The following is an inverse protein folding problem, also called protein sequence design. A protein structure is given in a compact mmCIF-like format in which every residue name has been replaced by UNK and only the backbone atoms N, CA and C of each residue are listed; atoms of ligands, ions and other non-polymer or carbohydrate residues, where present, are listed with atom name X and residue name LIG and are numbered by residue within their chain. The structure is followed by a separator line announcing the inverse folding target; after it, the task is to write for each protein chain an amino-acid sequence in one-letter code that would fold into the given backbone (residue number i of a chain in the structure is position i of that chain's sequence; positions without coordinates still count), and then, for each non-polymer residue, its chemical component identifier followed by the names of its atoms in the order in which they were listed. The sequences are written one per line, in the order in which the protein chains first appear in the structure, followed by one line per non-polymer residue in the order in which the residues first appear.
data_IF_096882997407
#
_entry.id   IF_096882997407
#
_cell.length_a   1.000
_cell.length_b   1.000
_cell.length_c   1.000
_cell.angle_alpha   90.00
_cell.angle_beta   90.00
_cell.angle_gamma   90.00
#
_symmetry.space_group_name_H-M   'P 1'
#
loop_
_entity.id
_entity.type
_entity.pdbx_description
1 polymer ?
#
# COMPACT_ATOMS: atom_id res chain seq x y z
N UNK A 1 2.45 1.99 11.41
CA UNK A 1 3.52 1.65 11.37
C UNK A 1 4.67 2.01 12.67
N UNK A 2 3.91 3.19 13.71
CA UNK A 2 5.06 3.58 14.67
C UNK A 2 5.56 2.20 15.12
N UNK A 3 4.79 1.25 15.87
CA UNK A 3 5.63 -0.08 16.34
C UNK A 3 7.00 -0.12 15.72
N UNK A 4 7.45 0.12 15.11
CA UNK A 4 8.72 -0.44 14.69
C UNK A 4 10.02 0.43 15.19
N UNK A 5 9.71 1.77 15.66
CA UNK A 5 10.67 2.53 15.95
C UNK A 5 10.18 2.59 17.59
N UNK A 6 9.81 1.76 18.00
CA UNK A 6 9.11 1.93 19.63
C UNK A 6 10.57 1.03 20.13
N UNK A 7 10.95 1.82 21.35
CA UNK A 7 12.30 1.42 21.98
C UNK A 7 12.37 -0.09 23.08
N UNK A 8 10.83 -0.40 23.36
CA UNK A 8 10.82 -1.56 24.40
C UNK A 8 10.66 -2.50 23.08
N UNK A 9 9.47 -2.64 22.07
CA UNK A 9 9.96 -3.52 20.93
C UNK A 9 11.43 -3.88 20.41
N UNK A 10 12.27 -2.30 20.28
CA UNK A 10 13.35 -2.54 19.52
C UNK A 10 14.67 -3.05 20.32
N UNK A 11 14.37 -3.40 21.62
CA UNK A 11 15.18 -4.08 22.85
C UNK A 11 14.33 -5.25 22.84
N UNK A 12 13.36 -5.92 22.94
CA UNK A 12 12.86 -7.61 22.55
C UNK A 12 13.66 -7.90 21.13
N UNK A 13 13.67 -6.97 20.51
CA UNK A 13 14.11 -7.89 18.76
C UNK A 13 15.35 -8.27 18.75
N UNK A 14 16.02 -7.08 19.41
CA UNK A 14 17.27 -7.60 19.29
C UNK A 14 17.98 -8.45 20.63
N UNK A 15 17.35 -8.75 21.89
CA UNK A 15 17.54 -9.50 22.54
C UNK A 15 17.64 -11.07 22.33
N UNK A 16 16.36 -11.06 21.08
CA UNK A 16 16.11 -12.35 20.11
C UNK A 16 17.35 -12.85 19.21
N UNK A 17 17.83 -11.82 18.48
CA UNK A 17 18.66 -11.25 17.10
C UNK A 17 19.44 -10.07 17.48
N UNK A 18 20.45 -10.27 17.93
CA UNK A 18 21.33 -8.59 17.64
C UNK A 18 21.82 -8.25 16.30
N UNK A 19 22.00 -9.16 15.28
CA UNK A 19 21.69 -8.53 14.51
C UNK A 19 20.22 -8.53 13.40
N UNK A 20 19.79 -8.45 13.93
CA UNK A 20 18.13 -8.10 13.10
C UNK A 20 17.94 -6.74 12.62
N UNK A 21 17.93 -6.32 11.48
CA UNK A 21 17.96 -5.38 10.61
C UNK A 21 16.11 -4.91 10.81
N UNK A 22 16.01 -3.39 11.53
CA UNK A 22 14.86 -2.79 11.43
C UNK A 22 13.98 -1.75 10.63
N UNK A 23 13.66 -2.04 9.62
CA UNK A 23 13.76 -1.00 8.90
C UNK A 23 12.92 0.20 9.52
N UNK A 24 12.78 1.27 8.77
CA UNK A 24 12.25 2.38 8.95
C UNK A 24 10.59 2.38 8.82
N UNK A 25 10.10 3.03 10.18
CA UNK A 25 8.05 3.02 10.38
C UNK A 25 7.67 3.08 8.53
N UNK A 26 8.50 3.92 8.13
CA UNK A 26 7.67 4.79 6.66
C UNK A 26 8.07 3.89 5.37
N UNK A 27 9.10 3.11 5.78
CA UNK A 27 9.77 2.01 4.53
C UNK A 27 8.63 1.14 3.75
N UNK A 28 7.77 0.58 4.18
CA UNK A 28 6.96 0.11 3.95
C UNK A 28 5.57 1.07 3.04
N UNK A 29 5.58 2.12 3.69
CA UNK A 29 4.75 3.21 2.77
C UNK A 29 5.24 3.50 1.64
N UNK A 30 6.90 3.42 1.80
CA UNK A 30 7.63 4.81 0.55
C UNK A 30 7.89 3.33 -0.53
N UNK A 31 8.12 2.33 -0.08
CA UNK A 31 8.23 1.68 -1.26
C UNK A 31 6.68 1.23 -1.85
N UNK A 32 5.87 0.75 -1.43
CA UNK A 32 4.31 0.99 -1.89
C UNK A 32 4.04 1.98 -2.73
N UNK A 33 4.21 3.37 -2.55
CA UNK A 33 4.11 4.05 -3.33
C UNK A 33 5.09 4.02 -4.62
N UNK A 34 6.27 4.15 -4.34
CA UNK A 34 7.07 3.75 -5.78
C UNK A 34 6.35 2.70 -6.47
N UNK A 35 6.04 1.01 -5.51
CA UNK A 35 5.74 0.39 -6.61
C UNK A 35 4.66 1.20 -7.28
N UNK A 36 3.61 1.56 -6.52
CA UNK A 36 2.47 2.16 -7.58
C UNK A 36 2.83 2.89 -8.86
N UNK A 37 3.83 3.99 -8.17
CA UNK A 37 3.98 4.98 -9.45
C UNK A 37 4.25 4.23 -10.98
N UNK A 38 5.15 3.14 -10.67
CA UNK A 38 5.88 2.45 -11.20
C UNK A 38 4.17 1.55 -12.22
N UNK A 39 3.98 1.05 -11.54
CA UNK A 39 2.70 0.88 -11.70
C UNK A 39 1.44 1.26 -12.52
N UNK A 40 1.29 2.19 -11.93
CA UNK A 40 0.12 3.30 -12.52
C UNK A 40 1.05 3.83 -13.93
N UNK A 41 1.92 4.10 -14.16
CA UNK A 41 2.32 4.35 -15.67
C UNK A 41 2.38 3.38 -16.63
N UNK A 42 2.20 1.98 -16.34
CA UNK A 42 2.90 1.21 -17.15
C UNK A 42 1.43 0.63 -18.02
N UNK A 43 0.40 0.53 -16.36
CA UNK A 43 -0.77 -0.18 -16.63
C UNK A 43 -1.92 1.06 -17.17
N UNK A 44 -1.40 2.55 -16.97
CA UNK A 44 -2.11 3.59 -18.04
C UNK A 44 -2.19 3.27 -19.77
N UNK A 45 -0.36 3.20 -19.62
CA UNK A 45 -0.10 2.99 -20.96
C UNK A 45 -1.25 1.67 -21.94
N UNK A 46 -0.87 0.77 -20.64
CA UNK A 46 -1.91 -0.75 -21.46
C UNK A 46 -3.38 -0.07 -21.75
N UNK A 47 -3.99 0.09 -21.07
CA UNK A 47 -5.58 0.65 -20.78
C UNK A 47 -5.62 1.43 -22.23
N UNK A 48 -4.90 2.62 -22.32
CA UNK A 48 -4.71 3.59 -23.69
C UNK A 48 -4.78 3.04 -25.04
N UNK A 49 -3.50 1.66 -24.98
CA UNK A 49 -3.39 1.05 -26.34
C UNK A 49 -4.20 -0.08 -26.35
N UNK A 50 -5.64 -0.25 -25.64
CA UNK A 50 -6.24 -0.91 -25.81
C UNK A 50 -7.62 -0.84 -26.80
N UNK A 51 -7.65 -1.43 -28.06
CA UNK A 51 -8.49 -1.52 -28.63
C UNK A 51 -10.07 -1.52 -28.70
N UNK A 52 -10.12 -2.19 -27.82
CA UNK A 52 -11.37 -2.67 -27.21
C UNK A 52 -11.95 -1.89 -26.24
N UNK A 53 -13.62 -1.93 -26.01
CA UNK A 53 -14.10 -1.61 -24.54
C UNK A 53 -13.67 -1.88 -23.06
N UNK A 54 -13.48 -0.94 -22.74
CA UNK A 54 -13.41 -0.52 -21.28
C UNK A 54 -14.46 -1.05 -20.14
N UNK A 55 -14.57 -1.89 -19.77
CA UNK A 55 -15.78 -1.61 -18.38
C UNK A 55 -15.79 -1.81 -17.20
N UNK A 56 -16.73 -0.45 -16.73
CA UNK A 56 -16.31 0.29 -15.40
C UNK A 56 -17.23 -0.16 -14.30
N UNK A 57 -16.83 -1.17 -13.35
CA UNK A 57 -17.22 -1.34 -12.20
C UNK A 57 -16.93 -0.14 -10.91
N UNK A 58 -18.33 0.10 -10.29
CA UNK A 58 -18.24 1.14 -9.38
C UNK A 58 -19.26 0.53 -8.57
N UNK A 59 -18.06 0.53 -6.77
CA UNK A 59 -18.76 -0.28 -5.76
C UNK A 59 -18.67 0.84 -4.51
N UNK A 60 -20.28 1.20 -4.32
CA UNK A 60 -20.36 1.80 -3.02
C UNK A 60 -20.90 1.08 -1.94
N UNK A 61 -19.70 1.43 -0.83
CA UNK A 61 -20.50 0.69 0.66
C UNK A 61 -20.24 2.19 1.78
N UNK A 62 -20.91 2.12 2.60
CA UNK A 62 -20.86 2.56 4.32
C UNK A 62 -20.58 1.63 4.97
N UNK A 63 -18.55 2.43 5.46
CA UNK A 63 -18.17 1.94 6.65
C UNK A 63 -19.06 1.80 7.86
N UNK A 64 -19.28 0.96 9.20
CA UNK A 64 -19.79 0.69 10.42
C UNK A 64 -19.55 1.99 10.67
N UNK A 65 -18.55 2.74 10.56
CA UNK A 65 -17.83 3.93 11.50
C UNK A 65 -18.27 5.18 10.66
N UNK A 66 -19.13 5.07 9.67
CA UNK A 66 -20.10 6.41 9.38
C UNK A 66 -19.10 6.99 8.01
N UNK A 67 -17.81 5.91 7.27
CA UNK A 67 -17.24 6.56 6.53
C UNK A 67 -17.75 6.01 4.72
N UNK A 68 -17.97 6.93 4.27
CA UNK A 68 -18.93 6.56 2.52
C UNK A 68 -17.17 6.23 1.71
N UNK A 69 -17.29 5.17 1.17
CA UNK A 69 -16.00 4.40 0.21
C UNK A 69 -16.60 4.64 -1.12
N UNK A 70 -16.09 4.58 -2.19
CA UNK A 70 -16.33 4.48 -3.33
C UNK A 70 -14.74 3.55 -3.96
N UNK A 71 -15.55 2.28 -4.45
CA UNK A 71 -14.48 1.72 -5.19
C UNK A 71 -14.53 1.83 -6.63
N UNK A 72 -13.63 2.49 -7.30
CA UNK A 72 -13.64 2.11 -9.40
C UNK A 72 -12.78 1.29 -9.23
N UNK A 73 -13.13 0.04 -10.65
CA UNK A 73 -12.15 -1.15 -11.32
C UNK A 73 -12.71 -0.76 -12.31
N UNK A 74 -11.77 -0.77 -13.03
CA UNK A 74 -11.58 -0.90 -15.11
C UNK A 74 -11.19 -1.94 -15.53
#
# INVERSE_FOLDING_TARGET
FAIVADSEFLEIVHMLYAKAEVLHPMTVSQDVQEIFGIAQKHLADHLQMHLGQLHLCVDGWTAPNVISFLGVTV
#
